data_IF_072472022254
#
_entry.id   IF_072472022254
#
_cell.length_a   1.000
_cell.length_b   1.000
_cell.length_c   1.000
_cell.angle_alpha   90.00
_cell.angle_beta   90.00
_cell.angle_gamma   90.00
#
_symmetry.space_group_name_H-M   'P 1'
#
loop_
_entity.id
_entity.type
_entity.pdbx_description
1 polymer ?
#
# COMPACT_ATOMS: atom_id res chain seq x y z
N UNK A 1 -0.30 -18.53 -4.56
CA UNK A 1 -1.53 -19.00 -5.88
C UNK A 1 -1.96 -20.84 -5.61
N UNK A 2 -3.43 -20.62 -5.28
CA UNK A 2 -3.64 -22.04 -5.24
C UNK A 2 -3.50 -23.21 -6.39
N UNK A 3 -3.65 -23.05 -7.65
CA UNK A 3 -2.78 -23.71 -8.73
C UNK A 3 -4.21 -25.01 -8.59
N UNK A 4 -5.66 -24.78 -7.95
CA UNK A 4 -6.59 -25.57 -7.59
C UNK A 4 -7.27 -25.42 -9.31
N UNK A 5 -6.78 -25.15 -10.86
CA UNK A 5 -7.61 -25.42 -11.71
C UNK A 5 -6.28 -25.02 -12.49
N UNK A 6 -6.23 -26.18 -12.88
CA UNK A 6 -4.80 -26.46 -14.40
C UNK A 6 -4.98 -26.43 -15.45
N UNK A 7 -6.30 -26.99 -16.00
CA UNK A 7 -6.65 -27.10 -17.47
C UNK A 7 -8.49 -27.02 -17.11
N UNK A 8 -9.14 -27.14 -18.44
CA UNK A 8 -10.44 -27.01 -18.80
C UNK A 8 -11.57 -28.09 -17.60
N UNK A 9 -10.65 -29.58 -17.61
CA UNK A 9 -11.39 -30.36 -17.14
C UNK A 9 -11.15 -30.13 -15.53
N UNK A 10 -10.33 -29.88 -14.86
CA UNK A 10 -10.03 -29.09 -13.52
C UNK A 10 -11.09 -28.24 -13.10
N UNK A 11 -11.14 -27.76 -13.93
CA UNK A 11 -12.38 -26.57 -13.90
C UNK A 11 -14.03 -27.34 -13.69
N UNK A 12 -13.91 -28.28 -14.86
CA UNK A 12 -15.30 -28.95 -14.87
C UNK A 12 -15.91 -29.71 -13.48
N UNK A 13 -14.53 -31.12 -13.37
CA UNK A 13 -14.27 -31.34 -11.58
C UNK A 13 -14.80 -30.45 -10.51
N UNK A 14 -14.07 -28.94 -10.54
CA UNK A 14 -14.77 -28.09 -9.49
C UNK A 14 -15.71 -28.06 -9.46
N UNK A 15 -16.74 -27.84 -10.36
CA UNK A 15 -18.10 -27.16 -10.81
C UNK A 15 -18.90 -28.43 -9.99
N UNK A 16 -18.66 -29.54 -10.17
CA UNK A 16 -19.02 -31.07 -9.80
C UNK A 16 -18.76 -31.27 -8.23
N UNK A 17 -17.99 -30.39 -7.19
CA UNK A 17 -18.33 -29.82 -5.88
C UNK A 17 -19.53 -28.89 -5.20
N UNK A 18 -20.32 -28.22 -6.37
CA UNK A 18 -20.77 -27.15 -5.76
C UNK A 18 -22.10 -27.66 -5.70
N UNK A 19 -22.77 -26.51 -5.15
CA UNK A 19 -24.34 -26.46 -4.81
C UNK A 19 -25.33 -25.96 -6.02
N UNK A 20 -24.71 -25.25 -7.32
CA UNK A 20 -24.86 -25.04 -8.86
C UNK A 20 -25.07 -26.54 -9.13
N UNK A 21 -23.93 -27.47 -9.10
CA UNK A 21 -24.38 -28.56 -9.86
C UNK A 21 -25.18 -29.65 -8.87
N UNK A 22 -25.40 -30.08 -7.90
CA UNK A 22 -26.85 -30.22 -7.14
C UNK A 22 -27.80 -30.26 -7.74
N UNK A 23 -27.94 -28.70 -7.96
CA UNK A 23 -28.96 -28.15 -8.07
C UNK A 23 -29.45 -28.49 -10.08
N UNK A 24 -28.74 -28.56 -10.75
CA UNK A 24 -29.02 -28.28 -12.04
C UNK A 24 -29.78 -29.54 -12.43
N UNK A 25 -29.81 -30.87 -11.80
CA UNK A 25 -30.40 -32.06 -11.83
C UNK A 25 -31.82 -31.89 -11.07
N UNK A 26 -32.40 -30.85 -10.32
CA UNK A 26 -33.20 -30.50 -9.61
C UNK A 26 -34.55 -29.60 -10.43
N UNK A 27 -34.01 -28.77 -10.86
CA UNK A 27 -34.54 -27.38 -11.36
C UNK A 27 -33.61 -26.91 -12.76
N UNK A 28 -33.60 -27.94 -13.83
CA UNK A 28 -32.63 -27.71 -15.12
C UNK A 28 -33.28 -26.25 -15.97
N UNK A 29 -35.02 -25.96 -15.94
CA UNK A 29 -34.93 -25.06 -16.53
C UNK A 29 -34.52 -23.65 -16.07
N UNK A 30 -34.82 -23.69 -14.71
CA UNK A 30 -34.09 -22.10 -14.06
C UNK A 30 -32.81 -21.99 -14.12
N UNK A 31 -31.92 -23.13 -14.81
CA UNK A 31 -30.54 -22.65 -14.74
C UNK A 31 -30.23 -23.19 -16.81
N UNK A 32 -31.07 -23.36 -17.82
CA UNK A 32 -31.59 -22.63 -19.01
C UNK A 32 -30.77 -24.23 -19.31
N UNK A 33 -31.12 -25.42 -19.04
CA UNK A 33 -30.40 -27.01 -19.51
C UNK A 33 -32.13 -27.64 -19.96
N UNK A 34 -31.56 -28.20 -21.02
CA UNK A 34 -33.22 -28.61 -22.04
C UNK A 34 -33.80 -30.37 -21.18
N UNK A 35 -32.37 -30.74 -20.22
CA UNK A 35 -32.59 -32.11 -19.82
C UNK A 35 -31.61 -32.11 -18.86
N UNK A 36 -31.97 -33.79 -18.09
CA UNK A 36 -30.72 -33.82 -16.93
C UNK A 36 -30.32 -35.10 -17.10
N UNK A 37 -29.89 -35.54 -18.76
CA UNK A 37 -29.06 -36.87 -18.95
C UNK A 37 -27.48 -36.15 -18.97
N UNK A 38 -26.94 -36.99 -18.43
CA UNK A 38 -25.21 -37.05 -18.15
C UNK A 38 -24.46 -35.94 -19.25
N UNK A 39 -25.32 -36.01 -21.11
CA UNK A 39 -24.68 -35.42 -22.00
C UNK A 39 -25.31 -34.14 -21.94
N UNK A 40 -26.71 -33.48 -21.31
CA UNK A 40 -27.06 -32.52 -20.95
C UNK A 40 -25.89 -31.48 -20.06
N UNK A 41 -26.00 -32.26 -18.83
CA UNK A 41 -25.21 -31.80 -17.75
C UNK A 41 -23.54 -31.23 -18.29
N UNK A 42 -23.34 -32.43 -18.99
CA UNK A 42 -21.67 -32.19 -19.07
C UNK A 42 -21.52 -31.05 -20.62
N UNK A 43 -22.61 -31.01 -21.60
CA UNK A 43 -22.24 -30.08 -22.49
C UNK A 43 -22.54 -28.78 -21.91
N UNK A 44 -23.51 -28.60 -20.71
CA UNK A 44 -23.47 -27.05 -20.11
C UNK A 44 -22.28 -27.26 -19.00
N UNK A 45 -21.68 -27.70 -18.26
CA UNK A 45 -20.17 -27.31 -17.52
C UNK A 45 -19.34 -26.58 -18.11
N UNK A 46 -19.42 -27.40 -19.57
CA UNK A 46 -17.95 -27.11 -20.62
C UNK A 46 -18.73 -26.35 -21.34
N UNK A 47 -19.88 -25.38 -21.60
CA UNK A 47 -19.92 -24.54 -22.04
C UNK A 47 -19.90 -23.16 -21.03
N UNK A 48 -20.39 -23.91 -19.82
CA UNK A 48 -20.25 -22.86 -18.33
C UNK A 48 -18.50 -22.14 -18.07
N UNK A 49 -17.54 -23.19 -18.28
CA UNK A 49 -16.22 -23.27 -18.17
C UNK A 49 -15.58 -22.11 -19.56
N UNK A 50 -16.08 -22.97 -20.77
CA UNK A 50 -15.28 -22.26 -21.79
C UNK A 50 -16.15 -20.59 -22.07
N UNK A 51 -17.15 -20.45 -21.56
CA UNK A 51 -17.49 -19.01 -21.68
C UNK A 51 -16.94 -18.25 -20.88
N UNK A 52 -16.68 -18.72 -19.34
CA UNK A 52 -16.05 -18.17 -18.23
C UNK A 52 -14.17 -17.99 -18.55
N UNK A 53 -13.75 -19.36 -19.26
CA UNK A 53 -12.47 -18.99 -19.51
C UNK A 53 -12.27 -17.61 -20.49
N UNK A 54 -13.12 -17.70 -21.60
CA UNK A 54 -12.83 -16.97 -22.74
C UNK A 54 -13.47 -15.74 -22.09
N UNK A 55 -14.14 -15.37 -21.49
CA UNK A 55 -14.21 -13.99 -20.76
C UNK A 55 -13.13 -13.13 -19.93
N UNK A 56 -12.55 -14.59 -19.37
CA UNK A 56 -11.12 -13.95 -18.40
C UNK A 56 -9.83 -13.72 -19.15
N UNK A 57 -9.95 -14.74 -20.72
CA UNK A 57 -8.52 -14.52 -20.98
C UNK A 57 -8.35 -13.18 -22.04
N UNK A 58 -9.54 -12.54 -22.16
CA UNK A 58 -10.20 -11.72 -23.38
C UNK A 58 -9.69 -10.45 -22.20
N UNK A 59 -9.50 -10.82 -21.20
CA UNK A 59 -8.96 -8.89 -20.28
C UNK A 59 -7.67 -9.64 -19.99
N UNK A 60 -7.02 -10.80 -20.25
CA UNK A 60 -5.56 -11.04 -19.85
C UNK A 60 -5.81 -11.39 -18.23
N UNK A 61 -6.55 -12.07 -17.89
CA UNK A 61 -6.66 -12.57 -16.19
C UNK A 61 -6.26 -14.13 -16.16
N UNK A 62 -6.56 -14.68 -17.50
CA UNK A 62 -5.62 -15.96 -17.45
C UNK A 62 -5.18 -16.38 -18.58
N UNK A 63 -4.03 -16.80 -18.86
CA UNK A 63 -3.70 -17.17 -20.22
C UNK A 63 -3.66 -18.80 -20.24
N UNK A 64 -4.12 -19.40 -21.55
CA UNK A 64 -3.81 -20.57 -21.63
C UNK A 64 -2.63 -21.16 -22.91
N UNK A 65 -1.60 -21.92 -22.85
CA UNK A 65 -0.53 -22.51 -23.56
C UNK A 65 -0.69 -23.64 -24.26
N UNK A 66 0.06 -23.96 -25.16
CA UNK A 66 -0.36 -25.22 -26.38
C UNK A 66 -0.31 -26.09 -25.64
N UNK A 67 -0.28 -26.32 -24.62
CA UNK A 67 -0.61 -28.17 -23.98
C UNK A 67 -1.79 -27.47 -22.96
N UNK A 68 -2.88 -26.66 -23.32
CA UNK A 68 -4.05 -26.42 -21.98
C UNK A 68 -4.33 -26.37 -20.51
N UNK A 69 -2.82 -25.94 -20.65
CA UNK A 69 -2.50 -25.73 -19.25
C UNK A 69 -3.00 -24.44 -19.28
N UNK A 70 -4.15 -23.24 -18.25
CA UNK A 70 -4.50 -22.82 -18.03
C UNK A 70 -3.45 -22.10 -16.63
N UNK A 71 -2.74 -20.74 -16.67
CA UNK A 71 -2.30 -20.18 -16.02
C UNK A 71 -2.40 -18.28 -15.67
N UNK A 72 -2.07 -18.18 -14.62
CA UNK A 72 -2.99 -16.88 -14.35
C UNK A 72 -1.82 -15.53 -14.64
N UNK A 73 -2.14 -14.31 -15.30
CA UNK A 73 -1.36 -13.20 -15.68
C UNK A 73 -1.77 -12.79 -14.36
N UNK A 74 -1.09 -11.37 -14.44
CA UNK A 74 -0.64 -10.39 -13.20
C UNK A 74 -2.10 -9.83 -12.94
N UNK A 75 -3.10 -9.46 -13.62
CA UNK A 75 -4.54 -8.50 -13.20
C UNK A 75 -5.61 -9.51 -12.55
N UNK A 76 -5.40 -11.38 -13.12
CA UNK A 76 -5.85 -12.29 -12.34
C UNK A 76 -5.22 -12.15 -10.63
N UNK A 77 -3.71 -12.13 -10.67
CA UNK A 77 -3.39 -12.49 -9.63
C UNK A 77 -4.15 -11.37 -8.40
N UNK A 78 -3.69 -10.39 -8.96
CA UNK A 78 -3.92 -8.36 -8.26
C UNK A 78 -5.27 -9.01 -7.96
N UNK A 79 -6.35 -9.42 -8.95
CA UNK A 79 -8.25 -9.39 -8.20
C UNK A 79 -8.16 -10.54 -7.37
N UNK A 80 -7.54 -11.98 -7.29
CA UNK A 80 -7.67 -12.86 -6.32
C UNK A 80 -6.99 -12.34 -5.12
N UNK A 81 -5.63 -11.54 -4.97
CA UNK A 81 -4.55 -11.73 -3.97
C UNK A 81 -5.79 -10.56 -3.10
N UNK A 82 -6.72 -9.22 -3.54
CA UNK A 82 -7.35 -8.13 -2.92
C UNK A 82 -8.80 -8.76 -2.80
N UNK A 83 -9.16 -9.68 -3.27
CA UNK A 83 -10.53 -10.12 -2.99
C UNK A 83 -11.78 -9.42 -3.94
N UNK A 84 -10.53 -9.12 -5.44
CA UNK A 84 -11.82 -7.41 -6.01
C UNK A 84 -12.48 -7.86 -6.92
N UNK A 85 -13.67 -7.89 -7.49
CA UNK A 85 -14.46 -8.05 -8.66
C UNK A 85 -13.17 -7.96 -9.90
N UNK A 86 -13.41 -8.63 -11.15
CA UNK A 86 -12.15 -8.91 -12.18
C UNK A 86 -13.24 -8.02 -12.85
N UNK A 87 -14.41 -7.22 -12.80
CA UNK A 87 -15.05 -6.24 -13.45
C UNK A 87 -14.25 -5.35 -13.25
N UNK A 88 -13.89 -4.75 -11.65
CA UNK A 88 -12.74 -3.82 -11.44
C UNK A 88 -11.69 -3.47 -11.67
N UNK A 89 -10.64 -4.58 -11.83
CA UNK A 89 -9.46 -4.61 -11.75
C UNK A 89 -8.98 -4.52 -13.70
N UNK A 90 -10.48 -4.77 -14.43
CA UNK A 90 -10.29 -4.64 -15.70
C UNK A 90 -10.53 -2.80 -15.92
N UNK A 91 -11.06 -3.00 -14.77
CA UNK A 91 -11.87 -0.74 -15.37
C UNK A 91 -10.48 -0.13 -14.60
N UNK A 92 -9.62 -0.41 -13.33
CA UNK A 92 -8.51 0.04 -13.49
C UNK A 92 -7.19 -0.39 -14.59
N UNK A 93 -7.16 -1.14 -15.28
CA UNK A 93 -6.24 -1.86 -16.58
C UNK A 93 -6.57 -0.75 -17.45
N UNK A 94 -7.93 -0.71 -17.71
CA UNK A 94 -8.33 0.50 -18.50
C UNK A 94 -8.07 2.35 -18.65
N UNK A 95 -8.39 2.82 -17.62
CA UNK A 95 -8.45 3.95 -16.80
C UNK A 95 -7.29 4.33 -16.23
N UNK A 96 -6.49 3.68 -15.91
CA UNK A 96 -5.33 4.41 -15.00
C UNK A 96 -4.25 3.83 -16.19
N UNK A 97 -3.07 5.31 -16.23
CA UNK A 97 -2.19 5.07 -17.08
C UNK A 97 -1.31 6.25 -16.53
N UNK A 98 -0.03 6.47 -17.51
CA UNK A 98 1.31 7.79 -16.90
C UNK A 98 1.07 8.95 -16.49
N UNK A 99 -0.36 9.23 -16.85
CA UNK A 99 -0.40 10.61 -16.56
C UNK A 99 -1.81 10.61 -15.33
N UNK A 100 -2.33 9.55 -15.05
CA UNK A 100 -3.45 9.13 -13.75
C UNK A 100 -2.63 10.40 -13.06
N UNK A 101 -3.86 11.21 -12.00
CA UNK A 101 -3.60 12.03 -10.74
C UNK A 101 -4.36 11.74 -9.62
N UNK A 102 -4.72 12.01 -8.49
CA UNK A 102 -5.35 11.62 -7.47
C UNK A 102 -6.76 11.77 -7.49
N UNK A 103 -7.38 12.99 -8.75
CA UNK A 103 -8.65 13.31 -9.03
C UNK A 103 -9.33 11.63 -9.73
N UNK A 104 -7.99 11.37 -11.12
CA UNK A 104 -8.23 10.43 -11.68
C UNK A 104 -8.58 8.99 -10.96
N UNK A 105 -7.78 8.86 -9.63
CA UNK A 105 -7.87 7.98 -8.99
C UNK A 105 -9.08 7.71 -7.77
N UNK A 106 -9.52 8.76 -7.68
CA UNK A 106 -10.66 8.89 -6.90
C UNK A 106 -12.03 8.56 -7.61
N UNK A 107 -11.92 9.10 -9.00
CA UNK A 107 -13.07 8.72 -10.11
C UNK A 107 -13.18 7.15 -10.17
N UNK A 108 -11.70 6.68 -10.63
CA UNK A 108 -11.41 5.32 -10.87
C UNK A 108 -11.96 4.31 -9.85
N UNK A 109 -11.68 4.33 -8.72
CA UNK A 109 -12.03 3.87 -7.33
C UNK A 109 -13.12 3.69 -7.21
N UNK A 110 -13.87 4.67 -7.37
CA UNK A 110 -15.46 4.87 -6.93
C UNK A 110 -16.65 4.21 -8.48
N UNK A 111 -15.77 4.42 -9.44
CA UNK A 111 -16.29 3.21 -10.13
C UNK A 111 -16.49 1.80 -10.03
N UNK A 112 -15.75 1.27 -9.05
CA UNK A 112 -15.62 0.09 -8.52
C UNK A 112 -17.03 -0.93 -8.74
N UNK A 113 -16.85 -1.96 -9.03
CA UNK A 113 -18.48 -2.78 -9.29
C UNK A 113 -18.47 -3.47 -7.11
N UNK A 114 -17.40 -3.13 -6.72
CA UNK A 114 -17.29 -3.53 -4.84
C UNK A 114 -18.92 -1.73 -4.66
N UNK A 115 -18.66 -1.10 -5.46
CA UNK A 115 -19.68 0.40 -4.58
C UNK A 115 -21.06 -0.27 -5.38
N UNK A 116 -21.19 -0.85 -6.58
CA UNK A 116 -22.97 -0.91 -6.68
C UNK A 116 -24.00 -1.43 -5.11
N UNK A 117 -23.25 -1.68 -4.74
CA UNK A 117 -24.30 -2.40 -3.62
C UNK A 117 -24.24 -0.86 -2.59
N UNK A 118 -23.89 0.32 -3.04
CA UNK A 118 -23.62 1.38 -1.66
C UNK A 118 -25.62 1.72 -2.24
N UNK A 119 -26.56 2.14 -0.79
CA UNK A 119 -27.75 2.18 -0.92
C UNK A 119 -27.92 3.44 -1.88
N UNK A 120 -28.58 3.74 -2.76
CA UNK A 120 -29.35 5.37 -3.30
C UNK A 120 -30.50 5.23 -3.52
N UNK A 121 -30.80 6.53 -2.26
CA UNK A 121 -32.02 7.19 -2.07
C UNK A 121 -32.51 7.94 -2.66
N UNK A 122 -33.82 8.24 -3.41
CA UNK A 122 -34.19 9.80 -4.33
C UNK A 122 -34.11 10.65 -3.55
N UNK A 123 -34.68 11.01 -2.16
CA UNK A 123 -34.84 11.51 -1.06
C UNK A 123 -33.15 12.38 -0.99
N UNK A 124 -32.19 11.53 -1.26
CA UNK A 124 -30.93 11.80 -0.70
C UNK A 124 -30.32 12.75 -2.12
N UNK A 125 -30.97 13.01 -3.32
CA UNK A 125 -30.86 13.79 -4.50
C UNK A 125 -30.22 15.30 -4.52
N UNK A 126 -30.84 15.95 -3.43
CA UNK A 126 -30.60 17.32 -3.31
C UNK A 126 -29.53 17.62 -2.03
N UNK A 127 -29.69 16.92 -1.50
CA UNK A 127 -28.18 16.60 -0.29
C UNK A 127 -27.04 16.22 -1.05
N UNK A 128 -26.98 15.41 -1.59
CA UNK A 128 -26.11 14.80 -2.60
C UNK A 128 -25.50 16.29 -3.50
N UNK A 129 -26.56 16.70 -4.55
CA UNK A 129 -26.11 17.85 -4.75
C UNK A 129 -25.56 19.15 -4.21
N UNK A 130 -26.05 19.19 -2.75
CA UNK A 130 -25.43 20.45 -2.04
C UNK A 130 -23.89 20.17 -1.91
N UNK A 131 -23.97 18.87 -1.04
CA UNK A 131 -22.38 18.22 -1.05
C UNK A 131 -21.31 18.81 -2.12
N UNK A 132 -21.81 18.27 -3.52
CA UNK A 132 -21.20 18.09 -4.17
C UNK A 132 -20.42 19.39 -4.85
N UNK A 133 -21.31 20.38 -4.59
CA UNK A 133 -21.19 22.07 -4.74
C UNK A 133 -19.68 22.40 -3.92
N UNK A 134 -19.51 21.77 -2.91
CA UNK A 134 -18.64 22.00 -1.53
C UNK A 134 -17.28 21.48 -1.78
N UNK A 135 -17.13 20.09 -2.98
CA UNK A 135 -16.39 19.20 -2.76
C UNK A 135 -14.98 19.39 -3.81
N UNK A 136 -14.05 19.55 -3.58
CA UNK A 136 -12.75 19.81 -4.74
C UNK A 136 -13.03 19.25 -6.25
N UNK A 137 -13.40 17.88 -5.96
CA UNK A 137 -13.59 17.14 -7.53
C UNK A 137 -14.69 16.69 -7.94
N UNK A 138 -15.65 17.11 -7.19
CA UNK A 138 -16.82 16.73 -8.07
C UNK A 138 -17.35 16.08 -9.04
N UNK A 139 -17.78 14.81 -8.91
CA UNK A 139 -18.21 14.46 -10.32
C UNK A 139 -19.58 15.51 -11.20
N UNK A 140 -19.35 15.79 -12.95
CA UNK A 140 -20.17 16.64 -13.19
C UNK A 140 -21.34 15.51 -13.92
N UNK A 141 -21.78 15.56 -13.01
CA UNK A 141 -22.70 14.98 -13.78
C UNK A 141 -24.44 15.12 -12.81
N UNK A 142 -25.25 15.28 -13.65
CA UNK A 142 -26.78 15.64 -13.53
C UNK A 142 -27.61 14.63 -12.29
N UNK A 143 -27.20 13.75 -12.75
CA UNK A 143 -27.63 12.49 -12.50
C UNK A 143 -26.76 12.07 -10.73
N UNK A 144 -27.69 12.61 -10.12
CA UNK A 144 -27.16 12.44 -8.48
C UNK A 144 -27.31 10.75 -7.72
N UNK A 145 -28.42 10.19 -8.21
CA UNK A 145 -28.91 8.35 -8.14
C UNK A 145 -28.19 7.68 -8.81
N UNK A 146 -26.99 7.61 -8.15
CA UNK A 146 -26.14 6.45 -8.69
C UNK A 146 -24.93 6.29 -7.80
N UNK A 147 -25.05 4.91 -7.73
CA UNK A 147 -24.24 4.65 -6.25
C UNK A 147 -22.41 4.69 -6.44
N UNK A 148 -22.36 4.65 -7.80
CA UNK A 148 -20.59 5.16 -7.92
C UNK A 148 -20.56 6.79 -7.68
N UNK A 149 -21.43 7.48 -8.08
CA UNK A 149 -21.55 9.05 -7.77
C UNK A 149 -21.78 9.09 -6.23
N UNK A 150 -22.39 8.38 -5.65
CA UNK A 150 -22.49 8.72 -4.06
C UNK A 150 -21.45 8.17 -3.39
N UNK A 151 -20.99 7.07 -3.97
CA UNK A 151 -19.22 6.68 -3.19
C UNK A 151 -18.40 7.59 -3.69
N UNK A 152 -18.37 8.33 -4.71
CA UNK A 152 -16.98 9.46 -4.68
C UNK A 152 -17.19 11.01 -4.27
N UNK A 153 -19.01 11.26 -4.25
CA UNK A 153 -18.39 12.14 -3.24
C UNK A 153 -18.62 11.72 -1.55
N UNK A 154 -18.99 10.55 -1.10
CA UNK A 154 -18.73 10.42 0.30
C UNK A 154 -17.31 10.05 1.09
N UNK A 155 -16.51 9.64 -0.24
CA UNK A 155 -14.92 9.85 0.11
C UNK A 155 -14.42 11.35 0.20
N UNK A 156 -14.45 12.06 -1.01
CA UNK A 156 -14.22 13.04 -0.87
C UNK A 156 -14.60 13.96 0.37
N UNK A 157 -15.73 13.95 0.74
CA UNK A 157 -16.66 14.24 2.07
C UNK A 157 -16.05 14.17 3.44
N UNK A 158 -15.55 12.65 3.44
CA UNK A 158 -14.13 12.16 4.34
C UNK A 158 -13.01 12.82 4.24
N UNK A 159 -12.31 12.53 3.34
CA UNK A 159 -11.16 13.29 2.78
C UNK A 159 -10.85 15.18 3.29
N UNK A 160 -12.61 15.54 3.16
CA UNK A 160 -12.64 17.09 3.72
C UNK A 160 -12.99 17.30 5.17
N UNK A 161 -13.40 15.66 6.29
CA UNK A 161 -14.18 16.09 7.28
C UNK A 161 -15.05 16.20 7.48
N UNK A 162 -15.79 16.84 6.30
CA UNK A 162 -17.58 17.25 6.38
C UNK A 162 -18.01 16.44 7.39
N UNK A 163 -18.95 17.02 8.25
CA UNK A 163 -19.72 15.88 9.19
C UNK A 163 -21.30 16.03 8.08
N UNK A 164 -21.35 14.56 8.18
CA UNK A 164 -22.86 13.82 7.37
C UNK A 164 -23.81 13.44 8.44
N UNK A 165 -24.80 13.64 8.27
CA UNK A 165 -26.14 12.90 9.08
C UNK A 165 -26.04 11.66 9.10
N UNK A 166 -26.72 10.89 10.09
CA UNK A 166 -26.23 9.25 10.44
C UNK A 166 -26.35 8.35 9.50
N UNK A 167 -27.49 8.48 8.15
CA UNK A 167 -27.32 7.45 7.09
C UNK A 167 -26.45 7.38 6.25
N UNK A 168 -26.30 8.53 5.66
CA UNK A 168 -25.00 9.27 4.82
C UNK A 168 -23.39 8.56 5.58
N UNK A 169 -23.49 9.17 7.16
CA UNK A 169 -21.91 8.47 7.82
C UNK A 169 -22.32 7.03 7.56
N UNK A 170 -23.22 6.46 8.04
CA UNK A 170 -23.14 4.76 8.00
C UNK A 170 -22.84 4.04 6.17
N UNK A 171 -23.51 4.92 5.30
CA UNK A 171 -23.01 4.47 4.05
C UNK A 171 -21.50 5.02 3.57
N UNK A 172 -20.93 6.33 4.26
CA UNK A 172 -19.16 6.24 3.91
C UNK A 172 -18.59 5.38 5.06
N UNK A 173 -18.93 4.76 6.16
CA UNK A 173 -18.34 3.67 6.72
C UNK A 173 -17.96 2.37 5.35
N UNK A 174 -19.19 1.88 5.28
CA UNK A 174 -19.37 0.70 3.88
C UNK A 174 -18.27 1.18 2.60
N UNK A 175 -18.56 2.72 2.46
CA UNK A 175 -17.20 2.65 1.51
C UNK A 175 -16.22 2.84 1.78
N UNK A 176 -15.61 3.00 2.87
CA UNK A 176 -14.07 3.02 3.42
C UNK A 176 -13.59 1.84 3.57
N UNK A 177 -14.68 0.87 4.19
CA UNK A 177 -14.41 -0.57 4.53
C UNK A 177 -14.09 -1.31 3.17
N UNK A 178 -14.05 -0.48 2.25
CA UNK A 178 -13.69 -1.56 0.88
C UNK A 178 -12.58 -0.88 -0.07
N UNK A 179 -12.70 0.99 0.50
CA UNK A 179 -11.71 1.89 -0.04
C UNK A 179 -10.44 0.78 0.00
N UNK A 180 -9.31 0.82 1.53
CA UNK A 180 -8.23 0.86 1.43
C UNK A 180 -7.65 -0.83 0.07
N UNK A 181 -8.35 -1.53 0.10
CA UNK A 181 -8.24 -2.93 -0.85
C UNK A 181 -7.93 -2.68 -2.10
N UNK A 182 -9.17 -1.12 -2.97
CA UNK A 182 -8.89 -0.97 -3.99
C UNK A 182 -8.15 -0.29 -4.29
N UNK A 183 -7.46 0.96 -3.45
CA UNK A 183 -6.66 1.51 -3.45
C UNK A 183 -5.24 0.63 -3.90
N UNK A 184 -4.86 0.03 -2.79
CA UNK A 184 -3.82 -1.13 -3.07
C UNK A 184 -3.89 -1.87 -4.31
N UNK A 185 -4.46 -2.36 -4.77
CA UNK A 185 -5.06 -2.62 -6.07
C UNK A 185 -4.72 -1.69 -7.26
N UNK A 186 -5.17 -0.85 -7.37
CA UNK A 186 -4.53 0.54 -7.99
C UNK A 186 -2.98 0.69 -8.00
N UNK A 187 -2.70 0.75 -6.83
CA UNK A 187 -0.85 0.50 -6.91
C UNK A 187 -0.28 -0.61 -7.20
N UNK A 188 -0.78 -2.25 -7.40
CA UNK A 188 -0.21 -3.16 -8.18
C UNK A 188 -0.55 -3.24 -9.77
N UNK A 189 -1.89 -2.45 -9.94
CA UNK A 189 -1.87 -2.07 -11.56
C UNK A 189 -1.12 -1.57 -12.03
N UNK A 190 -1.01 -0.81 -11.26
CA UNK A 190 0.20 1.08 -11.94
C UNK A 190 1.37 0.67 -12.13
N UNK A 191 2.30 -0.15 -10.58
CA UNK A 191 3.60 -0.86 -10.94
C UNK A 191 3.58 -1.83 -11.76
N UNK A 192 2.64 -2.49 -11.98
CA UNK A 192 2.63 -3.96 -12.86
C UNK A 192 2.91 -3.36 -14.35
N UNK A 193 2.69 -1.69 -14.68
CA UNK A 193 2.71 -1.19 -15.88
C UNK A 193 3.65 0.01 -15.72
N UNK A 194 4.49 0.22 -14.71
CA UNK A 194 5.67 0.65 -14.79
C UNK A 194 5.74 2.16 -14.92
N UNK A 195 4.09 2.73 -13.80
CA UNK A 195 3.95 3.65 -13.98
C UNK A 195 4.24 4.74 -12.36
N UNK A 196 5.70 5.09 -11.96
CA UNK A 196 5.74 5.63 -11.17
C UNK A 196 5.07 6.55 -10.22
N UNK A 197 4.87 7.94 -10.46
CA UNK A 197 3.89 8.73 -9.99
C UNK A 197 2.62 8.68 -9.50
N UNK A 198 2.13 7.63 -10.66
CA UNK A 198 0.26 7.38 -10.22
C UNK A 198 0.51 6.40 -9.34
N UNK A 199 1.80 5.62 -9.29
CA UNK A 199 1.61 4.62 -8.31
C UNK A 199 2.25 5.14 -7.01
N UNK A 200 2.68 6.00 -6.78
CA UNK A 200 3.14 6.74 -5.67
C UNK A 200 2.02 8.34 -5.67
N UNK A 201 1.63 8.44 -6.09
CA UNK A 201 -0.17 9.17 -5.96
C UNK A 201 -1.07 8.06 -5.24
N UNK A 202 -0.81 7.05 -5.70
CA UNK A 202 -2.13 6.13 -5.25
C UNK A 202 -2.05 5.50 -3.79
N UNK A 203 -0.25 5.31 -3.47
CA UNK A 203 -0.05 5.19 -2.04
C UNK A 203 -0.49 6.28 -1.35
N UNK A 204 0.11 7.79 -1.82
CA UNK A 204 -0.31 8.93 -1.13
C UNK A 204 -2.17 8.95 -0.74
N UNK A 205 -2.91 8.34 -1.40
CA UNK A 205 -4.42 8.12 -1.50
C UNK A 205 -4.57 7.17 0.08
N UNK A 206 -3.84 6.49 -0.45
CA UNK A 206 -4.27 5.35 1.15
C UNK A 206 -3.89 5.65 1.96
N UNK A 207 -2.93 6.71 2.47
CA UNK A 207 -2.83 7.65 3.85
C UNK A 207 -3.81 8.81 3.76
N UNK A 208 -3.97 9.35 2.62
CA UNK A 208 -4.92 10.24 2.56
C UNK A 208 -6.40 10.15 3.42
N UNK A 209 -6.91 8.53 3.02
CA UNK A 209 -8.32 8.27 3.14
C UNK A 209 -8.41 7.47 4.22
N UNK A 210 -7.21 7.13 4.88
CA UNK A 210 -6.96 6.46 6.51
C UNK A 210 -6.79 8.04 7.37
N UNK A 211 -6.17 8.83 7.28
CA UNK A 211 -6.14 10.15 8.27
C UNK A 211 -7.36 11.10 7.93
N UNK A 212 -8.43 10.72 6.82
CA UNK A 212 -9.13 11.74 6.38
C UNK A 212 -8.72 13.05 6.34
N UNK A 213 -7.72 13.28 5.16
CA UNK A 213 -7.77 14.37 4.56
C UNK A 213 -6.71 14.59 3.17
N UNK A 214 -6.34 16.06 3.35
CA UNK A 214 -6.17 15.90 1.34
C UNK A 214 -4.64 16.27 1.43
N UNK A 215 -3.70 15.99 0.41
CA UNK A 215 -2.66 15.78 0.58
C UNK A 215 -1.81 17.35 0.53
N UNK A 216 -3.07 18.14 0.61
CA UNK A 216 -2.43 19.64 0.18
C UNK A 216 -2.47 20.08 2.22
N UNK A 217 -3.47 19.65 2.64
CA UNK A 217 -3.71 19.59 4.34
C UNK A 217 -2.25 19.87 5.42
N UNK A 218 -2.29 20.08 6.17
CA UNK A 218 -1.21 20.12 7.34
C UNK A 218 -0.96 19.11 7.72
N UNK A 219 0.03 18.45 7.94
CA UNK A 219 0.40 17.00 8.30
C UNK A 219 -0.04 17.19 9.75
N UNK A 220 -0.16 18.18 10.70
CA UNK A 220 -0.71 17.98 12.32
C UNK A 220 -1.98 17.61 12.38
N UNK A 221 -2.88 17.70 11.00
CA UNK A 221 -4.41 17.54 10.74
C UNK A 221 -4.52 15.89 11.05
N UNK A 222 -3.63 15.17 11.46
CA UNK A 222 -3.25 13.60 11.49
C UNK A 222 -3.26 13.86 13.00
N UNK A 223 -3.23 14.64 13.84
CA UNK A 223 -3.31 14.72 15.48
C UNK A 223 -4.77 14.71 16.28
N UNK A 224 -4.86 14.07 17.01
CA UNK A 224 -6.19 14.20 18.36
C UNK A 224 -5.84 15.38 18.34
N UNK A 225 -7.26 16.23 18.66
CA UNK A 225 -7.47 17.51 18.94
C UNK A 225 -7.17 18.18 18.33
N UNK A 226 -6.08 18.21 16.96
CA UNK A 226 -6.05 19.61 16.60
C UNK A 226 -7.28 20.33 15.73
N UNK A 227 -7.61 21.47 15.94
CA UNK A 227 -8.28 22.09 15.05
C UNK A 227 -7.44 23.01 14.07
N UNK A 228 -8.54 23.94 13.40
CA UNK A 228 -7.57 24.42 12.51
C UNK A 228 -7.04 25.95 12.80
N UNK A 229 -7.67 26.36 14.33
CA UNK A 229 -7.04 27.35 14.41
C UNK A 229 -5.70 26.76 15.68
N UNK A 230 -5.66 25.44 16.07
CA UNK A 230 -4.27 25.02 16.62
C UNK A 230 -3.28 25.07 15.39
N UNK A 231 -3.37 23.99 14.59
CA UNK A 231 -2.94 24.18 13.02
C UNK A 231 -2.28 25.29 12.71
N UNK A 232 -2.91 26.80 12.51
CA UNK A 232 -2.41 28.03 12.55
C UNK A 232 -1.62 28.16 13.14
N UNK A 233 -1.88 28.53 14.53
CA UNK A 233 -0.89 29.18 15.29
C UNK A 233 0.78 28.22 15.19
N UNK A 234 0.28 26.69 15.47
CA UNK A 234 2.02 26.24 14.98
C UNK A 234 2.49 26.26 13.67
N UNK A 235 1.69 26.39 12.49
CA UNK A 235 2.41 27.43 11.68
C UNK A 235 2.83 28.43 11.45
N UNK A 236 1.98 28.98 12.58
CA UNK A 236 2.47 31.00 12.61
C UNK A 236 4.49 30.36 13.09
N UNK A 237 4.42 29.46 14.08
CA UNK A 237 5.62 29.23 15.23
C UNK A 237 6.80 28.60 14.35
N UNK A 238 6.62 28.28 12.88
CA UNK A 238 7.52 27.39 11.84
C UNK A 238 7.39 25.89 12.36
N UNK A 239 6.36 25.34 12.91
CA UNK A 239 5.65 24.33 13.35
C UNK A 239 4.60 23.52 12.27
N UNK A 240 5.40 22.52 11.39
CA UNK A 240 4.40 22.05 10.53
C UNK A 240 4.49 20.70 10.28
N UNK A 241 5.02 19.75 10.85
CA UNK A 241 5.14 18.28 11.35
C UNK A 241 5.23 17.58 12.39
N UNK A 242 4.94 16.45 11.97
CA UNK A 242 4.77 15.84 13.79
C UNK A 242 6.14 15.99 14.56
N UNK A 243 7.01 15.74 13.79
CA UNK A 243 8.25 15.74 14.19
C UNK A 243 8.76 17.24 15.02
N UNK A 244 8.99 18.38 14.11
CA UNK A 244 8.66 19.33 14.83
C UNK A 244 7.94 19.37 16.32
N UNK A 245 6.85 18.90 16.53
CA UNK A 245 6.09 19.00 17.65
C UNK A 245 7.05 18.34 19.06
N UNK A 246 7.53 17.31 18.37
CA UNK A 246 7.93 16.01 19.39
C UNK A 246 9.71 17.08 20.13
N UNK A 247 10.40 17.45 19.17
CA UNK A 247 11.09 18.62 19.20
C UNK A 247 10.92 19.59 20.06
N UNK A 248 10.08 19.83 19.87
CA UNK A 248 9.46 21.31 21.50
C UNK A 248 9.55 20.63 23.02
N UNK A 249 10.25 21.82 23.40
CA UNK A 249 10.18 21.40 24.87
C UNK A 249 9.06 21.76 25.19
N UNK A 250 8.79 20.44 26.54
CA UNK A 250 7.39 20.48 27.33
C UNK A 250 6.87 22.09 27.53
N UNK A 251 7.10 22.83 28.55
CA UNK A 251 6.43 24.37 28.25
C UNK A 251 6.06 25.18 27.21
N UNK A 252 6.93 24.81 26.09
CA UNK A 252 6.36 25.81 24.61
C UNK A 252 5.68 25.27 24.15
N UNK A 253 5.50 23.76 24.13
CA UNK A 253 4.56 22.54 23.65
C UNK A 253 2.87 22.77 24.44
N UNK A 254 2.80 22.69 25.32
CA UNK A 254 1.61 22.86 26.43
C UNK A 254 1.15 24.20 25.82
N UNK A 255 1.97 25.20 26.25
CA UNK A 255 1.77 27.02 25.75
C UNK A 255 1.00 27.16 24.64
N UNK A 256 1.46 26.19 23.46
CA UNK A 256 1.08 26.45 21.98
C UNK A 256 -0.05 25.70 21.53
N UNK A 257 -0.06 24.25 21.69
CA UNK A 257 -1.38 23.43 21.87
C UNK A 257 -2.66 24.16 22.46
N UNK A 258 -2.45 24.22 24.30
CA UNK A 258 -3.30 24.65 24.72
C UNK A 258 -3.98 23.48 25.04
N UNK A 259 -4.05 22.31 25.31
CA UNK A 259 -4.70 20.80 25.13
C UNK A 259 -4.82 20.54 26.78
N UNK A 260 -5.45 19.76 26.72
CA UNK A 260 -5.94 19.73 28.29
C UNK A 260 -4.93 18.17 28.40
N UNK A 261 -4.59 17.99 29.80
CA UNK A 261 -3.59 16.74 30.35
C UNK A 261 -4.06 15.26 29.79
N UNK A 262 -5.68 14.88 29.17
CA UNK A 262 -6.16 13.99 28.77
C UNK A 262 -5.58 14.19 27.34
N UNK A 263 -6.07 15.27 26.44
CA UNK A 263 -6.08 15.44 24.93
C UNK A 263 -4.51 14.80 24.62
N UNK A 264 -3.41 15.91 25.41
CA UNK A 264 -2.00 15.64 25.18
C UNK A 264 -1.45 14.53 25.57
N UNK A 265 -2.23 13.77 26.45
CA UNK A 265 -1.78 12.06 26.43
C UNK A 265 -2.15 11.28 25.36
N UNK A 266 -3.58 11.73 24.57
CA UNK A 266 -3.92 11.08 22.97
C UNK A 266 -2.92 11.61 22.16
N UNK A 267 -2.17 12.94 21.82
CA UNK A 267 -1.21 13.55 21.19
C UNK A 267 0.10 12.90 21.58
N UNK A 268 0.87 12.67 22.68
CA UNK A 268 1.79 11.91 23.33
C UNK A 268 1.53 10.47 22.55
N UNK A 269 0.48 9.80 22.54
CA UNK A 269 0.13 8.30 21.75
C UNK A 269 0.25 8.32 20.39
N UNK A 270 -0.38 8.93 19.76
CA UNK A 270 0.33 9.21 18.38
C UNK A 270 1.62 9.98 18.28
N UNK A 271 2.35 10.67 18.92
CA UNK A 271 3.84 10.83 18.50
C UNK A 271 4.72 9.83 18.84
N UNK A 272 4.30 8.86 19.66
CA UNK A 272 5.18 7.60 20.39
C UNK A 272 4.89 6.47 19.39
N UNK A 273 4.36 6.64 18.57
CA UNK A 273 3.81 6.12 17.53
C UNK A 273 4.92 6.29 16.50
N UNK A 274 6.18 5.39 17.10
CA UNK A 274 7.60 5.69 16.00
C UNK A 274 7.60 5.91 14.37
N UNK A 275 7.04 6.54 14.26
CA UNK A 275 7.46 6.64 12.49
C UNK A 275 9.01 7.04 12.12
N UNK A 276 9.67 6.69 13.00
CA UNK A 276 11.05 6.53 12.70
C UNK A 276 11.41 5.52 12.50
N UNK A 277 11.66 5.10 10.46
CA UNK A 277 12.36 4.03 10.75
C UNK A 277 13.53 4.00 9.64
N UNK A 278 14.81 3.77 10.63
CA UNK A 278 16.02 3.95 9.98
C UNK A 278 15.88 3.29 8.67
N UNK A 279 16.00 3.55 7.51
CA UNK A 279 16.45 2.90 6.19
C UNK A 279 18.26 2.89 5.48
N UNK A 280 18.37 2.06 5.79
CA UNK A 280 19.99 1.73 4.70
C UNK A 280 19.83 0.64 3.70
N UNK A 281 20.95 0.58 2.75
CA UNK A 281 20.64 0.23 1.11
C UNK A 281 21.87 0.08 0.43
N UNK A 282 22.08 -0.91 0.41
CA UNK A 282 23.59 -1.85 -0.89
C UNK A 282 23.16 -2.29 -1.93
N UNK A 283 23.39 -1.44 -2.72
CA UNK A 283 23.74 -2.49 -4.47
C UNK A 283 24.27 -3.39 -4.41
N UNK A 284 24.42 -5.08 -4.57
CA UNK A 284 25.36 -5.85 -4.79
C UNK A 284 26.07 -5.76 -5.70
N UNK A 285 27.16 -5.94 -6.00
CA UNK A 285 28.47 -6.60 -7.17
C UNK A 285 28.03 -4.93 -7.73
N UNK A 286 28.13 -3.69 -7.16
CA UNK A 286 27.95 -2.76 -7.62
C UNK A 286 29.01 -1.85 -9.23
N UNK A 287 30.20 -2.57 -8.88
CA UNK A 287 31.29 -2.98 -10.23
C UNK A 287 31.48 -3.52 -11.03
N UNK A 288 29.88 -4.56 -11.06
CA UNK A 288 30.52 -5.76 -11.98
C UNK A 288 29.20 -5.64 -12.96
N UNK A 289 28.34 -4.60 -12.68
CA UNK A 289 27.08 -4.42 -13.36
C UNK A 289 27.38 -4.24 -14.81
N UNK A 290 26.26 -5.41 -15.56
CA UNK A 290 26.80 -4.95 -16.93
C UNK A 290 25.22 -4.86 -17.87
N UNK A 291 25.35 -3.92 -18.89
CA UNK A 291 23.48 -3.85 -19.41
C UNK A 291 22.61 -5.33 -20.00
N UNK A 292 21.67 -5.58 -19.33
CA UNK A 292 20.71 -6.43 -18.99
C UNK A 292 21.39 -7.15 -18.14
N UNK A 293 21.86 -7.62 -16.89
CA UNK A 293 21.70 -7.91 -16.11
C UNK A 293 20.82 -7.52 -14.68
N UNK A 294 20.75 -8.69 -13.82
CA UNK A 294 19.56 -8.08 -12.67
C UNK A 294 20.46 -7.57 -11.76
N UNK A 295 20.28 -6.13 -11.63
CA UNK A 295 21.01 -5.37 -10.14
C UNK A 295 20.12 -6.00 -8.80
N UNK A 296 20.50 -5.98 -8.34
CA UNK A 296 19.94 -6.13 -6.37
C UNK A 296 20.33 -5.48 -5.56
N UNK A 297 19.13 -4.97 -4.99
CA UNK A 297 19.18 -4.12 -4.25
C UNK A 297 18.80 -4.26 -2.62
N UNK A 298 19.70 -4.54 -1.25
CA UNK A 298 19.45 -5.37 -0.22
C UNK A 298 19.08 -3.78 0.27
N UNK A 299 17.36 -4.05 1.23
CA UNK A 299 17.22 -2.74 1.86
C UNK A 299 17.03 -3.28 3.35
N UNK A 300 17.52 -3.06 4.38
CA UNK A 300 17.19 -2.88 5.75
C UNK A 300 16.52 -1.96 6.62
N UNK A 301 15.32 -1.88 7.30
CA UNK A 301 14.28 -1.43 7.79
C UNK A 301 14.49 -1.60 9.34
N UNK A 302 14.80 -0.32 10.60
CA UNK A 302 14.81 -0.77 12.21
C UNK A 302 14.23 0.38 12.43
N UNK A 303 13.26 -0.16 13.08
CA UNK A 303 12.67 1.16 14.04
C UNK A 303 13.48 0.31 15.72
N UNK A 304 13.90 1.45 16.32
CA UNK A 304 14.12 1.61 17.81
C UNK A 304 13.46 0.39 18.42
N UNK A 305 12.00 0.46 18.51
CA UNK A 305 10.85 0.19 19.52
C UNK A 305 10.21 -0.74 18.76
N UNK A 306 9.60 -2.08 19.16
CA UNK A 306 8.88 -2.86 18.68
C UNK A 306 7.12 -2.36 19.38
N UNK A 307 6.71 -2.44 17.58
CA UNK A 307 4.76 -1.53 17.42
C UNK A 307 4.19 -2.70 17.61
N UNK A 308 3.61 -2.44 18.37
CA UNK A 308 2.26 -3.85 18.90
C UNK A 308 0.69 -3.23 18.92
N UNK A 309 0.21 -1.68 18.37
CA UNK A 309 -0.73 -1.42 18.69
C UNK A 309 -0.95 -1.07 16.98
N UNK A 310 -2.66 -0.80 16.74
CA UNK A 310 -2.87 -0.70 15.59
C UNK A 310 -2.45 0.91 15.11
N UNK A 311 -2.80 1.16 13.51
CA UNK A 311 -2.47 2.67 13.85
C UNK A 311 -3.34 3.65 13.97
N UNK A 312 -3.24 4.61 14.75
CA UNK A 312 -3.98 5.43 15.26
C UNK A 312 -4.44 6.65 14.09
N UNK A 313 -6.22 5.94 13.44
CA UNK A 313 -6.62 6.82 13.12
C UNK A 313 -8.22 6.62 12.87
N UNK A 314 -8.45 7.76 13.77
CA UNK A 314 -9.40 8.09 14.34
C UNK A 314 -10.76 7.98 13.66
N UNK A 315 -10.84 8.56 12.58
CA UNK A 315 -11.72 8.59 11.82
C UNK A 315 -12.08 7.36 10.66
N UNK A 316 -11.22 6.64 10.48
CA UNK A 316 -11.41 5.41 9.81
C UNK A 316 -12.11 4.23 10.46
N UNK A 317 -12.92 3.95 10.01
CA UNK A 317 -13.97 2.56 10.79
C UNK A 317 -13.49 1.41 11.09
N UNK A 318 -12.10 0.95 10.61
CA UNK A 318 -11.39 -0.26 10.57
C UNK A 318 -10.14 0.06 11.56
N UNK A 319 -9.89 -1.18 12.63
CA UNK A 319 -8.76 -1.30 12.87
C UNK A 319 -7.78 -1.61 11.76
N UNK A 320 -6.44 -0.51 11.24
CA UNK A 320 -5.53 -1.26 10.36
C UNK A 320 -4.10 -1.60 10.93
N UNK A 321 -3.52 -2.55 10.55
CA UNK A 321 -2.05 -2.64 10.44
C UNK A 321 -1.21 -1.51 9.77
N UNK A 322 -0.25 -1.15 10.40
CA UNK A 322 1.14 -0.24 9.23
C UNK A 322 0.92 -1.16 8.07
N UNK A 323 1.19 -0.87 7.16
CA UNK A 323 2.07 -1.25 5.59
C UNK A 323 3.01 -0.52 4.72
N UNK A 324 3.88 -0.38 4.51
CA UNK A 324 4.90 -0.22 3.91
C UNK A 324 5.02 -0.69 2.68
N UNK A 325 5.21 0.29 1.53
CA UNK A 325 5.92 -0.03 -0.29
C UNK A 325 7.77 0.86 0.06
N UNK A 326 7.98 -0.57 -0.64
CA UNK A 326 10.08 0.03 -0.68
C UNK A 326 9.60 -0.18 -2.21
N UNK A 327 9.46 1.07 -2.97
CA UNK A 327 10.00 1.30 -4.77
C UNK A 327 11.06 2.00 -5.17
N UNK A 328 11.73 1.43 -5.89
CA UNK A 328 12.86 1.66 -6.73
C UNK A 328 12.22 2.65 -8.23
N UNK A 329 12.30 3.68 -8.62
CA UNK A 329 12.24 4.71 -9.79
C UNK A 329 13.26 4.94 -10.20
N UNK A 330 12.82 5.25 -11.84
CA UNK A 330 14.20 6.39 -12.09
C UNK A 330 13.11 7.34 -12.73
N UNK A 331 13.00 8.48 -11.71
CA UNK A 331 12.91 9.82 -12.05
C UNK A 331 12.95 10.73 -13.44
N UNK A 332 14.02 10.40 -14.00
CA UNK A 332 15.29 11.66 -15.08
C UNK A 332 14.60 10.70 -16.68
N UNK A 333 14.12 9.29 -16.71
CA UNK A 333 14.42 8.39 -18.08
C UNK A 333 13.72 9.51 -18.98
N UNK A 334 14.06 9.53 -20.28
CA UNK A 334 14.05 10.25 -20.95
C UNK A 334 12.63 8.98 -21.75
N UNK A 335 11.42 9.21 -21.29
CA UNK A 335 10.45 8.28 -22.42
C UNK A 335 10.09 6.98 -21.73
N UNK A 336 8.91 6.37 -21.10
CA UNK A 336 8.27 7.34 -20.23
C UNK A 336 9.00 8.13 -18.70
N UNK A 337 9.25 9.32 -18.96
CA UNK A 337 9.59 9.67 -17.79
C UNK A 337 8.83 9.03 -16.86
N UNK A 338 9.32 8.97 -15.50
CA UNK A 338 8.49 8.53 -14.41
C UNK A 338 8.31 6.91 -14.37
N UNK A 339 9.35 6.17 -14.53
CA UNK A 339 9.74 4.75 -14.62
C UNK A 339 9.68 3.84 -13.53
N UNK A 340 9.03 3.43 -12.40
CA UNK A 340 8.59 2.23 -11.69
C UNK A 340 9.45 0.98 -12.16
N UNK A 341 10.54 0.65 -11.24
CA UNK A 341 11.53 -0.23 -11.70
C UNK A 341 10.82 -2.02 -10.68
N UNK A 342 11.18 -1.44 -10.03
CA UNK A 342 10.88 -2.69 -8.72
C UNK A 342 9.90 -1.90 -7.49
N UNK A 343 8.75 -3.06 -6.95
CA UNK A 343 8.37 -2.50 -6.12
C UNK A 343 7.74 -3.54 -4.99
N UNK A 344 8.14 -3.81 -3.65
CA UNK A 344 7.80 -4.63 -2.60
C UNK A 344 6.94 -3.70 -1.43
N UNK A 345 6.02 -4.46 -1.22
CA UNK A 345 4.82 -4.55 0.00
C UNK A 345 5.54 -5.03 1.32
N UNK A 346 5.85 -4.75 2.42
CA UNK A 346 5.94 -5.47 3.91
C UNK A 346 4.94 -4.59 4.70
N UNK A 347 4.50 -5.52 6.18
CA UNK A 347 4.48 -4.95 7.17
C UNK A 347 6.03 -4.72 8.32
N UNK A 348 6.03 -3.65 8.89
CA UNK A 348 7.52 -3.62 9.52
C UNK A 348 7.02 -3.57 11.40
N UNK A 349 7.52 -4.42 11.90
CA UNK A 349 7.32 -4.75 13.74
C UNK A 349 8.41 -3.89 13.96
N UNK A 350 9.75 -4.41 13.98
CA UNK A 350 11.14 -4.03 14.51
C UNK A 350 12.04 -3.88 13.41
N UNK A 351 12.78 -5.05 12.90
CA UNK A 351 13.52 -5.12 11.43
C UNK A 351 12.86 -5.86 10.45
N UNK A 352 13.26 -5.36 8.87
CA UNK A 352 13.04 -5.94 7.79
C UNK A 352 14.36 -6.10 7.08
N UNK A 353 14.74 -7.16 6.72
CA UNK A 353 15.84 -6.87 5.01
C UNK A 353 14.79 -7.41 4.11
N UNK A 354 14.94 -6.59 2.66
CA UNK A 354 13.90 -7.09 2.02
C UNK A 354 15.36 -6.47 0.40
N UNK A 355 15.04 -7.73 -0.24
CA UNK A 355 15.91 -7.67 -1.51
C UNK A 355 14.62 -6.96 -3.09
N UNK A 356 15.34 -5.84 -3.46
CA UNK A 356 14.05 -5.46 -4.70
C UNK A 356 15.50 -5.32 -5.83
N UNK A 357 14.87 -5.84 -6.84
CA UNK A 357 15.98 -6.19 -8.16
C UNK A 357 15.37 -6.03 -9.48
N UNK A 358 16.05 -5.13 -10.09
CA UNK A 358 15.72 -4.55 -11.75
C UNK A 358 16.96 -4.63 -13.00
N UNK A 359 16.16 -4.35 -14.05
CA UNK A 359 17.00 -5.12 -15.34
C UNK A 359 17.87 -4.03 -15.54
N UNK A 360 19.14 -4.02 -15.31
CA UNK A 360 20.11 -2.56 -15.67
C UNK A 360 19.79 -2.54 -17.00
N UNK A 361 19.91 -0.77 -17.32
CA UNK A 361 19.65 -0.36 -18.41
C UNK A 361 20.69 -0.29 -19.77
N UNK A 362 20.90 0.61 -20.65
CA UNK A 362 22.42 0.44 -21.46
C UNK A 362 23.67 0.88 -20.41
N UNK A 363 24.68 1.04 -21.45
CA UNK A 363 25.87 1.11 -20.58
C UNK A 363 26.32 2.75 -19.88
N UNK A 364 26.64 3.19 -19.01
CA UNK A 364 26.48 4.72 -19.00
C UNK A 364 26.45 4.46 -17.21
N UNK A 365 26.51 5.67 -16.62
CA UNK A 365 25.85 6.30 -15.53
C UNK A 365 24.44 6.42 -15.38
N UNK A 366 24.08 5.77 -14.10
CA UNK A 366 22.06 6.54 -14.15
C UNK A 366 21.89 6.40 -12.42
N UNK A 367 20.98 7.20 -12.49
CA UNK A 367 20.65 7.76 -11.05
C UNK A 367 18.90 7.11 -10.48
N UNK A 368 18.71 6.51 -9.84
CA UNK A 368 17.61 5.72 -9.37
C UNK A 368 17.36 6.53 -8.20
N UNK A 369 15.96 6.65 -7.75
CA UNK A 369 15.37 6.92 -6.45
C UNK A 369 15.18 5.71 -5.14
N UNK A 370 15.29 5.60 -4.38
CA UNK A 370 14.74 4.58 -3.36
C UNK A 370 13.60 5.39 -2.49
N UNK A 371 12.25 4.51 -2.42
CA UNK A 371 11.21 5.41 -1.71
C UNK A 371 11.18 4.54 -0.88
N UNK A 372 10.49 4.83 0.37
CA UNK A 372 9.95 4.13 1.36
C UNK A 372 8.46 4.96 1.85
N UNK A 373 7.52 4.48 1.58
CA UNK A 373 6.16 5.00 1.72
C UNK A 373 5.20 4.19 2.75
N UNK A 374 4.39 5.26 3.56
CA UNK A 374 3.55 4.20 4.48
C UNK A 374 2.12 3.91 3.39
N UNK A 375 1.42 3.40 4.11
CA UNK A 375 -0.26 2.97 3.49
C UNK A 375 -1.30 4.07 4.58
N UNK A 376 -0.96 4.73 5.38
CA UNK A 376 -1.60 4.69 6.33
C UNK A 376 -1.30 6.33 7.41
N UNK A 377 0.72 7.15 7.17
CA UNK A 377 0.59 8.12 7.77
C UNK A 377 1.11 8.74 6.81
N UNK A 378 0.73 10.59 6.63
CA UNK A 378 1.11 11.51 6.19
C UNK A 378 2.59 12.12 6.71
N UNK A 379 3.46 12.10 5.46
CA UNK A 379 4.61 13.25 6.41
C UNK A 379 5.58 12.23 6.84
N UNK A 380 5.90 10.63 6.23
CA UNK A 380 6.94 9.82 7.24
C UNK A 380 7.64 9.49 5.75
N UNK A 381 7.21 9.50 4.62
CA UNK A 381 7.81 9.09 3.21
C UNK A 381 9.16 9.41 3.28
N UNK A 382 10.50 8.62 2.66
CA UNK A 382 11.27 9.00 2.74
C UNK A 382 12.18 8.76 1.33
N UNK A 383 13.01 9.62 0.52
CA UNK A 383 13.66 9.50 -0.41
C UNK A 383 15.18 8.96 -0.36
N UNK A 384 15.61 8.02 -1.08
CA UNK A 384 16.99 8.07 -1.27
C UNK A 384 17.63 7.84 -2.41
N UNK A 385 18.42 8.82 -3.25
CA UNK A 385 19.17 8.72 -4.41
C UNK A 385 20.41 8.06 -4.45
N UNK A 386 20.20 7.25 -5.44
CA UNK A 386 21.23 6.34 -5.56
C UNK A 386 21.83 6.38 -7.04
N UNK A 387 23.14 6.22 -7.16
CA UNK A 387 23.62 5.91 -8.98
C UNK A 387 24.30 4.48 -9.02
N UNK A 388 24.17 4.06 -10.41
CA UNK A 388 24.80 2.98 -10.26
C UNK A 388 25.68 3.02 -11.74
N UNK A 389 26.77 2.65 -12.40
CA UNK A 389 27.21 2.79 -13.75
C UNK A 389 27.46 1.20 -14.01
N UNK A 390 27.01 1.15 -15.21
CA UNK A 390 26.48 -0.19 -15.70
C UNK A 390 27.64 -0.16 -17.21
N UNK A 391 28.40 -1.01 -16.90
CA UNK A 391 30.01 -1.14 -17.78
C UNK A 391 29.07 -1.53 -19.31
N UNK A 392 29.95 -2.27 -20.20
CA UNK A 392 29.50 -2.74 -21.63
C UNK A 392 29.36 -3.89 -21.95
N UNK A 393 28.62 -4.48 -22.67
CA UNK A 393 28.74 -6.04 -22.45
C UNK A 393 29.55 -6.35 -23.61
N UNK A 394 30.73 -6.96 -23.32
CA UNK A 394 31.75 -7.03 -23.71
C UNK A 394 31.39 -8.95 -24.00
N UNK A 395 31.11 -9.13 -25.04
CA UNK A 395 31.40 -10.60 -25.77
C UNK A 395 32.53 -11.02 -25.67
N UNK A 396 32.31 -12.09 -24.49
CA UNK A 396 33.47 -13.03 -24.51
C UNK A 396 33.45 -13.83 -25.57
N UNK A 397 34.32 -13.76 -26.44
CA UNK A 397 34.95 -14.87 -27.06
C UNK A 397 35.89 -15.54 -26.26
N UNK A 398 35.05 -16.82 -26.58
CA UNK A 398 35.75 -17.91 -26.15
C UNK A 398 37.49 -18.60 -26.37
N UNK A 399 38.10 -17.32 -25.60
CA UNK A 399 39.61 -17.99 -26.38
C UNK A 399 40.56 -17.53 -25.01
N UNK A 400 40.18 -18.55 -24.25
CA UNK A 400 40.98 -18.82 -23.47
C UNK A 400 41.57 -20.18 -22.56
N UNK A 401 42.10 -20.69 -24.16
CA UNK A 401 42.94 -22.50 -23.35
C UNK A 401 43.39 -22.42 -22.16
N UNK A 402 42.85 -22.82 -21.17
CA UNK A 402 44.13 -23.36 -19.90
C UNK A 402 44.95 -24.33 -20.32
N UNK A 403 46.27 -23.97 -20.45
CA UNK A 403 47.43 -24.94 -20.18
C UNK A 403 47.42 -25.37 -18.78
N UNK A 404 47.37 -26.40 -18.15
CA UNK A 404 47.35 -26.41 -16.57
C UNK A 404 49.05 -26.69 -16.57
N UNK A 405 49.30 -26.24 -15.56
CA UNK A 405 50.73 -26.52 -14.48
C UNK A 405 50.58 -26.45 -12.75
N UNK A 406 50.47 -27.46 -12.48
CA UNK A 406 50.42 -28.26 -10.90
C UNK A 406 51.63 -27.45 -10.04
N UNK A 407 51.08 -26.75 -8.75
CA UNK A 407 51.90 -27.33 -7.54
C UNK A 407 50.77 -27.10 -6.19
N UNK A 408 50.43 -27.97 -5.11
CA UNK A 408 50.38 -27.82 -3.82
C UNK A 408 50.82 -26.82 -3.11
N UNK A 409 50.02 -25.80 -2.15
CA UNK A 409 50.17 -26.13 -0.84
C UNK A 409 49.07 -25.60 -0.19
N UNK A 410 48.19 -26.66 0.94
CA UNK A 410 47.19 -26.11 2.03
C UNK A 410 48.26 -25.59 3.52
N UNK A 411 48.35 -23.46 3.57
CA UNK A 411 48.39 -23.31 4.74
C UNK A 411 47.16 -22.06 4.91
N UNK A 412 46.38 -22.22 5.57
CA UNK A 412 45.10 -20.96 6.45
C UNK A 412 46.33 -20.04 6.73
N UNK A 413 45.63 -18.74 6.42
CA UNK A 413 45.29 -17.44 7.54
C UNK A 413 44.43 -17.30 8.12
N UNK A 414 43.63 -17.58 9.30
CA UNK A 414 43.08 -17.05 10.13
C UNK A 414 43.08 -15.30 10.28
N UNK A 415 41.81 -14.92 10.09
CA UNK A 415 41.25 -13.54 10.22
C UNK A 415 41.74 -12.27 9.96
N UNK A 416 41.05 -11.90 8.96
CA UNK A 416 40.51 -10.28 8.78
C UNK A 416 39.01 -10.47 8.83
N UNK A 417 38.67 -9.43 10.14
CA UNK A 417 37.28 -9.15 9.85
C UNK A 417 36.26 -8.33 8.57
N UNK A 418 35.97 -8.77 7.80
CA UNK A 418 34.87 -8.21 7.09
C UNK A 418 34.27 -6.90 7.24
N UNK A 419 34.99 -5.71 7.29
CA UNK A 419 34.60 -4.14 7.72
C UNK A 419 33.08 -3.50 6.68
N UNK A 420 31.76 -4.28 7.39
CA UNK A 420 30.59 -3.79 6.33
C UNK A 420 30.39 -2.16 5.94
N UNK A 421 30.58 -1.66 5.34
CA UNK A 421 30.75 -0.29 4.70
C UNK A 421 29.44 0.10 4.43
N UNK A 422 28.44 0.73 5.74
CA UNK A 422 27.59 1.20 5.77
C UNK A 422 27.40 2.42 5.37
N UNK A 423 26.99 2.80 4.11
CA UNK A 423 26.82 4.14 3.55
C UNK A 423 25.23 4.77 4.35
N UNK A 424 25.07 5.27 6.00
CA UNK A 424 24.32 6.42 5.86
C UNK A 424 24.09 7.27 4.87
N UNK A 425 23.01 7.38 3.72
CA UNK A 425 22.52 8.12 3.03
C UNK A 425 22.42 9.40 3.97
N UNK A 426 22.16 10.63 3.99
CA UNK A 426 20.67 11.65 4.07
C UNK A 426 19.63 11.33 3.78
N UNK A 427 18.92 10.73 4.26
CA UNK A 427 16.87 10.54 4.25
C UNK A 427 16.50 12.39 3.94
N UNK A 428 16.49 12.31 3.17
CA UNK A 428 14.76 13.30 2.94
C UNK A 428 13.39 12.72 2.97
N UNK A 429 13.01 13.45 4.46
CA UNK A 429 11.35 13.01 4.52
C UNK A 429 10.92 13.80 3.04
N UNK A 430 10.10 13.54 2.75
CA UNK A 430 9.34 13.87 1.43
C UNK A 430 8.34 15.12 2.73
N UNK A 431 8.43 16.49 2.13
CA UNK A 431 7.53 17.25 2.55
C UNK A 431 6.67 17.89 1.17
N UNK A 432 5.64 17.31 0.67
CA UNK A 432 5.48 18.14 -0.56
C UNK A 432 4.57 19.41 -0.56
N UNK A 433 4.07 19.71 0.74
CA UNK A 433 3.35 21.46 1.18
C UNK A 433 4.81 22.12 0.96
N UNK A 434 6.16 21.79 1.13
CA UNK A 434 6.99 23.51 1.06
C UNK A 434 8.13 23.08 0.99
N UNK A 435 8.56 23.44 -0.09
CA UNK A 435 10.03 23.47 -0.46
C UNK A 435 11.29 23.58 0.78
N UNK A 436 11.23 22.69 2.05
CA UNK A 436 12.39 23.05 2.63
C UNK A 436 13.14 21.32 3.02
N UNK A 437 14.06 21.60 2.97
CA UNK A 437 15.20 19.99 2.80
C UNK A 437 15.22 19.89 4.03
N UNK A 438 15.03 19.25 5.07
CA UNK A 438 15.15 18.53 6.36
C UNK A 438 16.01 17.42 6.18
N UNK A 439 17.50 17.78 6.44
CA UNK A 439 18.38 16.64 6.46
C UNK A 439 18.69 16.40 8.18
N UNK A 440 18.64 15.24 8.19
CA UNK A 440 18.87 14.43 9.49
C UNK A 440 20.48 14.96 10.01
N UNK A 441 21.61 15.44 10.86
CA UNK A 441 22.13 15.15 11.22
C UNK A 441 21.89 14.56 12.50
N UNK A 442 22.86 13.42 12.95
CA UNK A 442 22.91 12.43 14.15
C UNK A 442 22.84 13.57 15.77
N UNK A 443 22.12 13.81 16.13
CA UNK A 443 21.31 13.82 17.19
C UNK A 443 21.11 13.00 18.26
N UNK A 444 22.32 12.25 18.85
CA UNK A 444 21.69 11.45 19.95
C UNK A 444 20.97 12.18 21.27
N UNK A 445 19.63 12.06 21.39
CA UNK A 445 19.15 12.42 22.73
C UNK A 445 17.92 11.79 22.85
N UNK A 446 17.60 11.13 24.05
CA UNK A 446 16.36 10.50 24.13
C UNK A 446 15.05 11.03 24.78
N UNK A 447 14.34 11.63 23.63
CA UNK A 447 13.04 12.38 24.08
C UNK A 447 11.96 11.45 24.29
N UNK A 448 11.81 10.38 25.04
CA UNK A 448 10.48 9.84 25.04
C UNK A 448 9.16 10.91 25.79
N UNK A 449 8.06 11.18 25.32
CA UNK A 449 7.05 11.95 26.01
C UNK A 449 6.35 10.80 27.23
N UNK A 450 7.07 11.28 28.31
CA UNK A 450 6.94 10.90 29.50
C UNK A 450 5.38 10.41 29.84
N UNK A 451 4.88 9.14 29.87
CA UNK A 451 3.78 8.68 30.38
C UNK A 451 3.39 9.38 31.76
N UNK A 452 1.98 10.16 31.98
CA UNK A 452 2.01 10.85 33.53
C UNK A 452 1.94 9.91 34.21
N UNK A 453 2.93 10.34 35.19
CA UNK A 453 2.92 9.59 36.70
C UNK A 453 1.42 9.92 37.50
N UNK A 454 1.28 8.11 37.51
CA UNK A 454 0.01 8.08 38.10
C UNK A 454 0.66 8.45 39.87
N UNK A 455 -0.24 9.43 41.12
CA UNK A 455 -0.04 9.28 42.18
C UNK A 455 0.24 8.27 42.53
N UNK A 456 0.94 7.77 43.89
CA UNK A 456 0.37 6.19 44.16
C UNK A 456 -0.21 6.91 45.39
N UNK A 457 -1.09 5.61 45.96
CA UNK A 457 -1.73 5.16 46.78
C UNK A 457 -1.38 3.67 47.10
N UNK A 458 -0.51 3.50 47.78
CA UNK A 458 -0.05 2.08 48.85
C UNK A 458 -1.35 1.39 49.23
N UNK A 459 -1.52 0.20 48.99
CA UNK A 459 -2.04 -0.57 50.16
C UNK A 459 -1.45 -1.81 49.47
N UNK A 460 -0.49 -3.17 49.79
CA UNK A 460 -1.09 -4.38 50.17
C UNK A 460 -0.60 -5.50 49.24
N UNK A 461 0.24 -6.39 49.31
CA UNK A 461 0.25 -7.67 49.39
C UNK A 461 -0.08 -8.40 49.65
N UNK A 462 -0.92 -9.52 48.99
CA UNK A 462 -0.98 -10.90 49.08
C UNK A 462 -0.71 -12.19 48.36
N UNK A 463 0.67 -13.02 48.20
CA UNK A 463 1.11 -13.92 47.49
C UNK A 463 0.30 -15.03 48.24
N UNK A 464 -0.09 -16.02 46.71
CA UNK A 464 0.16 -17.09 47.25
C UNK A 464 -1.01 -17.97 47.33
N UNK A 465 -1.29 -18.70 46.41
CA UNK A 465 -2.00 -20.34 46.32
C UNK A 465 -3.43 -20.20 45.51
N UNK A 466 -3.98 -21.25 44.87
CA UNK A 466 -3.70 -22.15 44.17
C UNK A 466 -5.34 -22.61 43.60
N UNK A 467 -5.02 -23.62 42.39
CA UNK A 467 -5.75 -24.45 41.81
C UNK A 467 -7.46 -24.74 42.28
N UNK A 468 -8.05 -25.12 41.25
CA UNK A 468 -9.29 -26.31 41.54
C UNK A 468 -10.66 -25.39 41.85
N UNK A 469 -11.54 -25.48 41.12
CA UNK A 469 -13.05 -26.08 41.22
C UNK A 469 -13.42 -25.52 40.06
N UNK A 470 -14.23 -25.74 38.96
CA UNK A 470 -15.29 -27.11 38.16
C UNK A 470 -16.74 -26.48 39.20
N UNK A 471 -17.86 -26.72 38.14
CA UNK A 471 -19.51 -27.03 38.26
C UNK A 471 -19.50 -25.01 39.07
N UNK A 472 -20.36 -24.52 37.06
CA UNK A 472 -21.83 -24.82 37.16
C UNK A 472 -22.03 -24.37 36.10
#
# INVERSE_FOLDING_TARGET
MTKAIGNKQDAVDYLTWTFLYRRLTQNPKYYGLQGVTHRHLSNHLSKLVESTLFDLQRVYFVGVNYEMIIYPHNLGRIAAYHCINYATIKLFRLSLNFRTKIRDLLETISAAAEYESVPVLQREENLLRSLAARLPHAPQTTRMANPHVKAQLLLQAHLSRIQLGPELQKDTELVLGKAVRLIQACVDVLSSSGCLAPAVAAMELAQMVTQAMWSKDSYLKQLPHFTAETIMRCTDKGVKTVFDIMELEDDDRNRLLQLTDAQMADVAKFCNRHFNIEMSYEVLDKHKLRSGCTVNVIVQLEREDEVTEPVVAPFFPQKREEGWWVVIGDPKSSQPENSLLSIKRLTLQQKATIKLDFVAPAPGPHSYTLYLISDAYLGCDQEYKFTINVGKYELVSDSDSDSDSHSDQNVFPRGRGIVFSRKRGRAKVINRNAKVNISYDEVHDNYMLRRPKSRGGEARSCHRLLDHTLDQ
#
